data_IF_898439297461
#
_entry.id   IF_898439297461
#
_cell.length_a   1.000
_cell.length_b   1.000
_cell.length_c   1.000
_cell.angle_alpha   90.00
_cell.angle_beta   90.00
_cell.angle_gamma   90.00
#
_symmetry.space_group_name_H-M   'P 1'
#
loop_
_entity.id
_entity.type
_entity.pdbx_description
1 polymer ?
#
# COMPACT_ATOMS: atom_id res chain seq x y z
N UNK A 1 6.29 10.92 -15.36
CA UNK A 1 7.15 10.17 -15.99
C UNK A 1 6.57 8.72 -16.37
N UNK A 2 7.17 8.42 -17.71
CA UNK A 2 6.56 7.02 -18.19
C UNK A 2 7.40 6.28 -17.59
N UNK A 3 8.51 5.91 -17.15
CA UNK A 3 9.32 4.78 -15.95
C UNK A 3 8.68 4.60 -14.82
N UNK A 4 7.77 5.57 -14.01
CA UNK A 4 7.05 5.03 -12.56
C UNK A 4 6.14 4.20 -12.94
N UNK A 5 5.09 4.33 -14.24
CA UNK A 5 4.20 3.69 -14.70
C UNK A 5 4.08 2.08 -15.32
N UNK A 6 5.51 2.14 -15.72
CA UNK A 6 6.38 0.91 -15.83
C UNK A 6 6.96 0.06 -14.62
N UNK A 7 7.20 0.62 -13.68
CA UNK A 7 7.81 -0.12 -12.30
C UNK A 7 6.23 -0.31 -11.68
N UNK A 8 5.71 0.68 -11.93
CA UNK A 8 4.21 0.37 -10.75
C UNK A 8 3.47 -1.32 -11.57
N UNK A 9 3.31 -1.38 -12.61
CA UNK A 9 3.24 -2.45 -13.45
C UNK A 9 4.32 -4.11 -13.61
N UNK A 10 5.36 -3.39 -13.21
CA UNK A 10 6.43 -4.41 -12.99
C UNK A 10 6.01 -4.99 -11.50
N UNK A 11 6.24 -4.11 -10.60
CA UNK A 11 6.03 -4.15 -9.24
C UNK A 11 4.52 -4.77 -8.42
N UNK A 12 3.61 -4.85 -9.23
CA UNK A 12 2.49 -5.46 -9.00
C UNK A 12 1.74 -6.61 -9.71
N UNK A 13 0.96 -5.74 -10.98
CA UNK A 13 0.45 -6.79 -11.50
C UNK A 13 1.63 -8.07 -12.28
N UNK A 14 2.55 -7.54 -13.10
CA UNK A 14 3.27 -8.12 -13.37
C UNK A 14 4.14 -9.49 -12.06
N UNK A 15 4.33 -8.83 -11.07
CA UNK A 15 4.74 -9.75 -10.23
C UNK A 15 3.88 -11.04 -9.63
N UNK A 16 2.43 -10.45 -9.90
CA UNK A 16 1.54 -11.85 -9.54
C UNK A 16 2.28 -13.01 -10.38
N UNK A 17 1.96 -13.19 -11.73
CA UNK A 17 2.27 -13.57 -12.66
C UNK A 17 3.73 -14.03 -12.71
N UNK A 18 4.72 -13.72 -12.39
CA UNK A 18 6.34 -14.15 -12.20
C UNK A 18 6.13 -15.09 -11.27
N UNK A 19 5.48 -14.53 -9.96
CA UNK A 19 5.16 -15.48 -8.52
C UNK A 19 4.32 -16.84 -9.08
N UNK A 20 3.46 -16.46 -9.65
CA UNK A 20 2.54 -17.75 -10.28
C UNK A 20 3.62 -18.91 -11.02
N UNK A 21 4.49 -18.64 -11.81
CA UNK A 21 5.17 -18.81 -12.80
C UNK A 21 6.56 -19.49 -11.58
N UNK A 22 6.95 -19.12 -10.92
CA UNK A 22 7.70 -19.50 -9.60
C UNK A 22 6.90 -20.59 -9.20
N UNK A 23 5.52 -20.52 -8.59
CA UNK A 23 5.12 -21.57 -8.05
C UNK A 23 5.16 -23.01 -8.99
N UNK A 24 4.92 -22.28 -10.55
CA UNK A 24 4.72 -23.51 -11.28
C UNK A 24 5.80 -24.06 -11.59
N UNK A 25 7.37 -23.47 -11.06
CA UNK A 25 8.76 -23.97 -11.66
C UNK A 25 9.26 -23.26 -12.18
N UNK A 26 8.56 -22.40 -13.14
CA UNK A 26 8.86 -22.02 -15.07
C UNK A 26 10.34 -21.36 -14.44
N UNK A 27 9.87 -20.52 -13.48
CA UNK A 27 11.82 -19.41 -13.45
C UNK A 27 11.65 -19.51 -11.39
N UNK A 28 12.83 -18.96 -11.35
CA UNK A 28 13.61 -18.90 -9.81
C UNK A 28 13.49 -17.53 -10.04
N UNK A 29 12.58 -16.92 -8.80
CA UNK A 29 12.10 -15.55 -9.03
C UNK A 29 11.78 -14.88 -7.77
N UNK A 30 12.96 -15.78 -6.58
CA UNK A 30 13.08 -14.87 -5.23
C UNK A 30 13.73 -13.41 -5.17
N UNK A 31 14.12 -13.18 -6.05
CA UNK A 31 14.73 -12.08 -6.59
C UNK A 31 14.13 -10.72 -7.25
N UNK A 32 13.03 -11.16 -7.70
CA UNK A 32 12.31 -10.19 -8.77
C UNK A 32 11.86 -9.27 -8.28
N UNK A 33 11.24 -8.88 -7.42
CA UNK A 33 10.76 -7.63 -7.11
C UNK A 33 12.08 -7.13 -6.26
N UNK A 34 12.78 -6.96 -5.65
CA UNK A 34 14.01 -6.46 -5.49
C UNK A 34 14.80 -6.26 -6.87
N UNK A 35 14.97 -6.85 -7.50
CA UNK A 35 15.63 -6.22 -8.73
C UNK A 35 15.04 -5.51 -9.48
N UNK A 36 13.72 -5.21 -9.76
CA UNK A 36 12.61 -3.75 -9.98
C UNK A 36 13.20 -2.87 -8.90
N UNK A 37 12.98 -3.16 -8.03
CA UNK A 37 12.95 -2.36 -7.11
C UNK A 37 14.34 -1.35 -7.12
N UNK A 38 15.78 -2.37 -7.12
CA UNK A 38 17.24 -1.62 -7.50
C UNK A 38 16.89 -0.76 -8.78
N UNK A 39 16.69 -1.62 -9.88
CA UNK A 39 16.42 -0.82 -11.10
C UNK A 39 15.70 0.90 -11.02
N UNK A 40 14.18 0.39 -10.40
CA UNK A 40 13.74 1.49 -9.82
C UNK A 40 14.35 2.62 -9.06
N UNK A 41 15.20 2.52 -8.05
CA UNK A 41 16.22 3.38 -7.02
C UNK A 41 17.49 3.96 -8.37
N UNK A 42 17.64 3.37 -9.00
CA UNK A 42 18.95 3.54 -9.89
C UNK A 42 18.27 4.42 -10.71
N UNK A 43 17.33 3.98 -11.92
CA UNK A 43 16.27 5.31 -12.50
C UNK A 43 16.32 5.92 -11.91
N UNK A 44 15.70 6.62 -10.78
CA UNK A 44 15.56 7.70 -10.58
C UNK A 44 16.52 8.88 -9.45
N UNK A 45 17.44 7.91 -9.00
CA UNK A 45 18.68 8.48 -8.56
C UNK A 45 19.68 9.04 -9.52
N UNK A 46 20.09 8.20 -10.48
CA UNK A 46 21.34 8.42 -11.27
C UNK A 46 20.86 9.13 -12.59
N UNK A 47 19.34 8.52 -13.07
CA UNK A 47 19.02 9.13 -14.51
C UNK A 47 18.30 10.47 -14.50
N UNK A 48 17.53 10.47 -13.04
CA UNK A 48 16.15 11.76 -13.10
C UNK A 48 16.22 12.31 -11.82
N UNK A 49 17.44 12.71 -11.19
CA UNK A 49 17.70 13.35 -10.00
C UNK A 49 17.22 14.39 -10.28
N UNK A 50 17.22 15.98 -11.15
CA UNK A 50 16.42 17.03 -10.99
C UNK A 50 14.79 16.97 -10.90
N UNK A 51 14.39 15.97 -11.75
CA UNK A 51 13.08 15.89 -11.63
C UNK A 51 12.37 15.53 -10.58
N UNK A 52 13.70 14.60 -9.84
CA UNK A 52 13.00 13.91 -7.92
C UNK A 52 13.05 15.00 -7.35
N UNK A 53 14.21 16.08 -7.63
CA UNK A 53 14.40 17.25 -6.77
C UNK A 53 13.44 18.29 -6.84
N UNK A 54 12.70 18.39 -7.89
CA UNK A 54 11.67 19.73 -8.55
C UNK A 54 10.86 19.03 -7.78
N UNK A 55 10.40 17.73 -7.68
CA UNK A 55 8.43 16.64 -7.43
C UNK A 55 8.60 17.30 -5.77
N UNK A 56 10.19 16.68 -5.08
CA UNK A 56 9.99 16.63 -3.51
C UNK A 56 9.63 18.21 -3.50
N UNK A 57 10.80 19.50 -3.43
CA UNK A 57 10.76 21.04 -3.06
C UNK A 57 9.19 21.09 -3.32
N UNK A 58 8.12 20.51 -3.83
CA UNK A 58 6.90 21.13 -4.14
C UNK A 58 6.03 20.45 -2.36
N UNK A 59 6.27 19.66 -1.92
CA UNK A 59 6.26 19.82 -0.58
C UNK A 59 7.21 19.02 0.20
N UNK A 60 8.26 20.35 0.82
CA UNK A 60 9.74 19.85 1.50
C UNK A 60 9.22 19.33 2.40
N UNK A 61 8.53 20.04 3.26
CA UNK A 61 8.24 19.08 4.65
C UNK A 61 7.92 18.09 4.72
N UNK A 62 7.32 17.46 3.91
CA UNK A 62 7.31 15.82 3.78
C UNK A 62 8.23 15.05 3.05
N UNK A 63 9.01 15.48 2.13
CA UNK A 63 9.73 15.74 1.32
C UNK A 63 11.17 15.13 2.55
N UNK A 64 10.77 15.99 3.06
CA UNK A 64 12.33 16.23 4.42
C UNK A 64 12.21 15.12 5.32
N UNK A 65 10.31 14.55 6.02
CA UNK A 65 10.53 14.21 6.78
C UNK A 65 10.93 12.56 6.64
N UNK A 66 10.24 12.17 5.09
CA UNK A 66 11.45 10.94 4.68
C UNK A 66 12.42 10.74 4.45
N UNK A 67 13.34 11.49 3.94
CA UNK A 67 14.59 11.67 4.04
C UNK A 67 14.91 11.62 5.20
N UNK A 68 14.77 12.35 6.47
CA UNK A 68 15.05 11.98 7.74
C UNK A 68 14.83 10.86 8.38
N UNK A 69 13.72 10.41 7.88
CA UNK A 69 13.26 8.54 8.37
C UNK A 69 14.30 7.89 7.94
N UNK A 70 14.66 7.73 6.69
CA UNK A 70 15.48 6.97 5.66
C UNK A 70 16.74 7.01 6.06
N UNK A 71 17.53 8.68 6.61
CA UNK A 71 18.87 8.42 7.16
C UNK A 71 19.30 8.12 8.63
N UNK A 72 17.88 8.05 9.26
CA UNK A 72 17.57 7.38 10.91
C UNK A 72 17.47 5.98 10.29
N UNK A 73 17.37 5.03 9.74
CA UNK A 73 16.99 3.83 9.78
C UNK A 73 18.58 3.11 8.98
N UNK A 74 19.09 4.67 8.03
CA UNK A 74 20.44 4.14 7.51
C UNK A 74 21.70 3.67 8.65
N UNK A 75 22.01 5.35 9.37
CA UNK A 75 22.52 5.77 10.22
C UNK A 75 22.44 4.26 11.47
N UNK A 76 21.16 4.12 12.11
CA UNK A 76 20.44 3.11 13.33
C UNK A 76 21.22 1.97 12.71
N UNK A 77 21.00 1.26 11.35
CA UNK A 77 22.18 0.22 11.19
C UNK A 77 23.30 -0.35 10.68
N UNK A 78 23.54 1.25 10.39
CA UNK A 78 25.70 0.82 10.78
C UNK A 78 25.93 1.27 12.03
N UNK A 79 25.29 1.82 12.90
CA UNK A 79 25.98 1.97 14.47
C UNK A 79 25.47 0.23 14.88
N UNK A 80 24.72 -0.60 14.29
CA UNK A 80 24.71 -1.51 15.02
C UNK A 80 25.59 -2.34 14.16
N UNK A 81 25.89 -2.53 13.07
CA UNK A 81 26.78 -3.18 11.95
C UNK A 81 28.55 -2.58 12.63
N UNK A 82 28.59 -1.56 13.14
CA UNK A 82 29.94 -1.32 13.89
C UNK A 82 30.17 -1.97 15.10
N UNK A 83 29.31 -2.40 16.22
CA UNK A 83 28.94 -3.01 16.96
C UNK A 83 29.31 -5.17 16.95
N UNK A 84 30.13 -5.13 15.77
CA UNK A 84 30.07 -6.54 14.97
C UNK A 84 30.23 -7.83 15.86
N UNK A 85 29.03 -8.86 15.52
CA UNK A 85 29.13 -9.89 15.92
C UNK A 85 27.61 -10.19 16.76
N UNK A 86 27.04 -9.00 17.27
CA UNK A 86 25.97 -8.96 18.49
C UNK A 86 24.48 -9.78 17.00
N UNK A 87 24.15 -9.55 16.21
CA UNK A 87 23.29 -9.61 15.24
C UNK A 87 23.23 -10.30 13.77
N UNK A 88 22.64 -11.08 13.53
CA UNK A 88 22.42 -12.30 12.21
C UNK A 88 22.41 -11.29 11.47
N UNK A 89 23.73 -11.99 10.32
CA UNK A 89 23.34 -10.84 8.58
C UNK A 89 21.85 -11.00 8.17
N UNK A 90 20.92 -11.61 8.49
CA UNK A 90 19.65 -11.42 8.20
C UNK A 90 19.40 -10.26 8.32
N UNK A 91 18.95 -9.78 9.69
CA UNK A 91 18.74 -8.66 10.53
C UNK A 91 19.09 -7.43 9.82
N UNK A 92 20.59 -7.10 9.05
CA UNK A 92 20.78 -6.00 8.33
C UNK A 92 20.77 -6.11 6.93
N UNK A 93 20.30 -7.44 6.53
CA UNK A 93 19.97 -7.70 5.13
C UNK A 93 18.19 -6.92 4.65
N UNK A 94 17.67 -7.96 6.16
CA UNK A 94 16.18 -7.07 5.98
C UNK A 94 15.59 -5.71 5.78
N UNK A 95 16.58 -5.15 6.68
CA UNK A 95 16.53 -3.43 6.80
C UNK A 95 17.09 -2.97 5.58
N UNK A 96 18.03 -3.30 4.89
CA UNK A 96 18.43 -2.98 3.46
C UNK A 96 17.68 -3.12 2.38
N UNK A 97 17.29 -4.12 2.60
CA UNK A 97 15.70 -4.62 1.85
C UNK A 97 14.51 -3.52 2.07
N UNK A 98 14.18 -2.95 3.23
CA UNK A 98 13.19 -2.51 3.69
C UNK A 98 13.44 -0.93 3.43
N UNK A 99 14.73 -0.15 3.35
CA UNK A 99 14.88 0.91 2.84
C UNK A 99 14.99 1.22 1.22
N UNK A 100 15.76 0.32 0.45
CA UNK A 100 15.54 -0.28 -0.94
C UNK A 100 14.09 -0.32 -1.32
N UNK A 101 13.42 -0.96 -0.87
CA UNK A 101 11.48 -0.85 -1.19
C UNK A 101 11.00 0.08 -0.77
N UNK A 102 11.58 0.43 0.20
CA UNK A 102 10.57 2.49 0.13
C UNK A 102 11.24 2.99 -0.62
N UNK A 103 12.18 3.47 -0.82
CA UNK A 103 12.84 4.54 -1.78
C UNK A 103 12.15 4.30 -2.98
N UNK A 104 11.99 2.60 -3.74
CA UNK A 104 11.61 2.43 -4.34
C UNK A 104 10.33 2.67 -5.16
N UNK A 105 9.38 2.14 -3.90
CA UNK A 105 7.86 2.39 -4.07
C UNK A 105 7.62 3.89 -3.81
N UNK A 106 8.36 4.74 -3.09
CA UNK A 106 8.14 6.20 -2.57
C UNK A 106 8.43 6.92 -4.04
N UNK A 107 9.70 6.68 -4.83
CA UNK A 107 9.63 7.39 -6.16
C UNK A 107 8.77 6.42 -7.18
N UNK A 108 8.12 5.31 -7.02
CA UNK A 108 6.53 4.99 -7.83
C UNK A 108 5.60 6.00 -8.00
N UNK A 109 5.62 5.92 -6.61
CA UNK A 109 4.23 7.06 -5.43
C UNK A 109 4.21 8.31 -6.26
N UNK A 110 5.69 9.04 -6.32
CA UNK A 110 5.88 10.36 -6.26
C UNK A 110 5.94 10.54 -7.93
N UNK A 111 5.76 9.75 -8.84
CA UNK A 111 5.54 9.98 -10.28
C UNK A 111 4.24 9.27 -11.21
N UNK A 112 3.90 8.13 -10.82
CA UNK A 112 2.79 7.43 -11.58
C UNK A 112 2.15 8.37 -11.52
N UNK A 113 1.24 8.17 -12.60
CA UNK A 113 0.08 8.92 -13.20
C UNK A 113 -1.16 7.97 -12.93
N UNK A 114 -2.15 7.76 -12.31
CA UNK A 114 -3.13 6.71 -12.63
C UNK A 114 -4.29 6.85 -14.58
N UNK A 115 -3.92 8.34 -14.05
CA UNK A 115 -4.56 8.62 -15.29
C UNK A 115 -4.16 8.13 -17.09
N UNK A 116 -3.09 7.56 -17.18
CA UNK A 116 -2.70 7.24 -18.31
C UNK A 116 -3.42 5.86 -18.81
N UNK A 117 -3.87 6.53 -20.19
CA UNK A 117 -4.43 5.01 -21.06
C UNK A 117 -4.24 3.61 -20.78
N UNK A 118 -2.47 4.00 -21.21
CA UNK A 118 -2.20 2.56 -21.28
C UNK A 118 -2.13 2.04 -20.35
N UNK A 119 -1.16 2.74 -18.94
CA UNK A 119 -1.39 1.80 -17.43
C UNK A 119 -2.57 1.68 -17.05
N UNK A 120 -3.54 2.07 -17.25
CA UNK A 120 -5.03 1.68 -17.19
C UNK A 120 -5.31 0.29 -17.64
N UNK A 121 -5.06 0.65 -19.31
CA UNK A 121 -5.12 -0.85 -20.08
C UNK A 121 -5.00 -2.34 -19.77
N UNK A 122 -3.22 -2.27 -19.48
CA UNK A 122 -2.69 -3.23 -18.99
C UNK A 122 -2.93 -3.51 -17.44
N UNK A 123 -3.12 -2.57 -16.30
CA UNK A 123 -4.01 -2.98 -15.72
C UNK A 123 -5.04 -3.42 -15.43
N UNK A 124 -6.02 -3.24 -16.28
CA UNK A 124 -7.14 -3.63 -16.29
C UNK A 124 -7.35 -5.01 -16.84
N UNK A 125 -5.95 -5.55 -18.33
CA UNK A 125 -5.84 -6.67 -19.24
C UNK A 125 -5.65 -7.86 -17.36
N UNK A 126 -4.32 -7.34 -16.89
CA UNK A 126 -4.01 -7.76 -15.68
C UNK A 126 -4.85 -8.52 -14.61
N UNK A 127 -6.16 -7.62 -14.17
CA UNK A 127 -6.71 -7.85 -12.88
C UNK A 127 -7.65 -8.91 -13.65
N UNK A 128 -8.25 -8.55 -15.13
CA UNK A 128 -9.10 -9.80 -15.60
C UNK A 128 -8.02 -11.37 -15.66
N UNK A 129 -6.88 -10.91 -16.07
CA UNK A 129 -6.32 -12.56 -16.08
C UNK A 129 -6.20 -12.59 -14.83
N UNK A 130 -5.84 -12.19 -13.44
CA UNK A 130 -5.49 -12.67 -12.06
C UNK A 130 -6.97 -13.17 -12.05
N UNK A 131 -8.16 -12.94 -12.16
CA UNK A 131 -9.39 -13.24 -11.81
C UNK A 131 -9.66 -14.87 -12.53
N UNK A 132 -9.13 -14.74 -14.01
CA UNK A 132 -9.34 -15.81 -14.49
C UNK A 132 -8.27 -16.91 -14.07
N UNK A 133 -7.42 -16.70 -13.64
CA UNK A 133 -6.13 -17.93 -12.79
C UNK A 133 -6.86 -18.00 -11.54
N UNK A 134 -7.23 -17.00 -10.68
CA UNK A 134 -7.90 -16.77 -9.48
C UNK A 134 -8.89 -18.21 -9.37
N UNK A 135 -10.11 -17.85 -10.48
CA UNK A 135 -11.08 -18.30 -10.81
C UNK A 135 -10.93 -20.41 -11.14
N UNK A 136 -9.93 -20.32 -11.80
CA UNK A 136 -9.14 -21.71 -12.39
C UNK A 136 -8.89 -22.49 -10.98
N UNK A 137 -8.11 -21.69 -10.24
CA UNK A 137 -7.14 -22.48 -9.12
C UNK A 137 -8.09 -22.26 -7.56
N UNK A 138 -9.58 -22.20 -7.45
CA UNK A 138 -10.27 -21.71 -6.62
C UNK A 138 -10.45 -23.36 -5.68
N UNK A 139 -10.05 -24.31 -4.82
CA UNK A 139 -10.56 -25.39 -3.96
C UNK A 139 -11.91 -25.01 -4.02
N UNK A 140 -12.84 -26.15 -4.42
CA UNK A 140 -14.44 -26.24 -3.84
C UNK A 140 -14.61 -26.49 -2.58
N UNK A 141 -13.71 -26.92 -1.46
CA UNK A 141 -13.52 -27.10 -0.39
C UNK A 141 -13.82 -25.42 0.83
N UNK A 142 -12.69 -25.02 0.32
CA UNK A 142 -11.79 -24.26 1.35
C UNK A 142 -12.46 -22.27 0.24
N UNK A 143 -12.52 -22.57 -0.91
CA UNK A 143 -13.24 -21.48 -1.52
C UNK A 143 -11.93 -20.54 -1.56
N UNK A 144 -10.76 -21.05 -1.85
CA UNK A 144 -9.72 -20.38 -1.87
C UNK A 144 -8.81 -20.43 -3.03
N UNK A 145 -7.81 -19.63 -3.59
CA UNK A 145 -6.98 -20.06 -4.06
C UNK A 145 -5.76 -21.56 -3.24
N UNK A 146 -5.67 -22.05 -3.96
CA UNK A 146 -4.62 -23.43 -3.24
C UNK A 146 -3.86 -23.59 -4.15
N UNK A 147 -2.97 -23.36 -4.39
CA UNK A 147 -1.60 -23.03 -5.34
C UNK A 147 -0.55 -24.39 -4.50
N UNK A 148 -0.66 -24.84 -3.27
CA UNK A 148 0.15 -25.79 -2.53
C UNK A 148 -0.72 -26.91 -2.89
N UNK A 149 -1.60 -27.20 -2.88
CA UNK A 149 -2.40 -28.60 -3.45
C UNK A 149 -1.67 -28.49 -5.11
N UNK A 150 -1.54 -28.09 -6.18
CA UNK A 150 -1.54 -27.95 -6.91
C UNK A 150 -0.05 -27.97 -7.91
N UNK A 151 0.90 -27.50 -7.33
CA UNK A 151 2.12 -26.98 -7.78
C UNK A 151 3.17 -28.32 -6.80
N UNK A 152 2.67 -28.67 -5.94
CA UNK A 152 3.81 -29.56 -5.04
C UNK A 152 5.09 -29.05 -4.60
N UNK A 153 5.11 -28.29 -4.27
CA UNK A 153 6.45 -27.33 -4.01
C UNK A 153 6.62 -27.23 -2.52
N UNK A 154 7.62 -27.41 -1.67
CA UNK A 154 7.74 -26.04 -0.34
C UNK A 154 7.77 -25.18 -0.49
N UNK A 155 8.77 -24.73 -1.43
CA UNK A 155 9.18 -23.48 -1.45
C UNK A 155 7.37 -22.40 -2.11
N UNK A 156 6.59 -22.86 -2.06
CA UNK A 156 5.80 -22.22 -2.45
C UNK A 156 4.98 -20.84 -1.74
N UNK A 157 4.99 -19.16 -3.07
CA UNK A 157 4.80 -18.21 -2.55
C UNK A 157 4.06 -17.90 -1.78
N UNK A 158 4.16 -17.25 -0.51
CA UNK A 158 2.79 -16.63 0.70
C UNK A 158 1.82 -15.84 -0.36
N UNK A 159 0.50 -15.90 -0.16
CA UNK A 159 -0.89 -15.75 -0.61
C UNK A 159 -0.50 -14.02 -0.60
N UNK A 160 0.56 -13.68 0.70
CA UNK A 160 0.27 -12.83 0.48
C UNK A 160 0.84 -11.54 -0.42
N UNK A 161 1.94 -11.99 -1.24
CA UNK A 161 2.08 -11.73 -2.80
C UNK A 161 1.47 -11.49 -3.68
N UNK A 162 0.52 -12.49 -4.08
CA UNK A 162 -0.97 -12.79 -4.64
C UNK A 162 -1.93 -11.41 -4.20
N UNK A 163 -1.84 -11.39 -3.08
CA UNK A 163 -3.21 -10.29 -2.90
C UNK A 163 -2.69 -9.50 -2.92
N UNK A 164 -1.28 -9.13 -2.19
CA UNK A 164 -0.64 -7.25 -2.60
C UNK A 164 -0.82 -6.84 -3.86
N UNK A 165 -0.75 -7.29 -4.97
CA UNK A 165 -0.59 -7.16 -6.03
C UNK A 165 -1.87 -7.14 -6.82
N UNK A 166 -2.64 -8.33 -6.44
CA UNK A 166 -4.48 -7.58 -6.70
C UNK A 166 -4.74 -6.50 -6.64
N UNK A 167 -4.28 -6.25 -4.76
CA UNK A 167 -5.20 -5.25 -4.17
C UNK A 167 -4.49 -3.79 -5.12
N UNK A 168 -3.54 -3.46 -5.31
CA UNK A 168 -2.65 -2.45 -5.69
C UNK A 168 -3.15 -2.67 -6.96
N UNK A 169 -3.33 -3.21 -7.66
CA UNK A 169 -3.99 -3.11 -9.18
C UNK A 169 -5.19 -2.31 -9.18
N UNK A 170 -5.61 -3.70 -8.27
CA UNK A 170 -7.69 -2.86 -7.93
C UNK A 170 -7.85 -1.47 -7.95
N UNK A 171 -6.77 -0.87 -6.32
CA UNK A 171 -6.85 0.47 -6.07
C UNK A 171 -6.72 1.58 -7.17
N UNK A 172 -5.25 0.88 -8.11
CA UNK A 172 -5.26 2.06 -9.49
C UNK A 172 -6.37 1.74 -10.21
N UNK A 173 -7.18 1.01 -11.19
CA UNK A 173 -8.35 0.93 -11.30
C UNK A 173 -9.31 1.69 -10.77
N UNK A 174 -9.74 1.23 -9.29
CA UNK A 174 -11.15 2.01 -8.85
C UNK A 174 -10.64 3.65 -8.52
N UNK A 175 -9.44 3.71 -8.86
CA UNK A 175 -9.29 5.54 -8.83
C UNK A 175 -9.70 6.17 -9.94
N UNK A 176 -9.19 5.71 -10.88
CA UNK A 176 -10.06 6.21 -12.33
C UNK A 176 -11.45 6.01 -12.74
N UNK A 177 -12.08 5.18 -12.12
CA UNK A 177 -13.14 5.24 -12.64
C UNK A 177 -14.23 6.09 -11.93
N UNK A 178 -14.97 7.08 -12.66
CA UNK A 178 -15.58 8.34 -13.00
C UNK A 178 -16.93 8.08 -12.14
N UNK A 179 -17.31 6.57 -12.48
CA UNK A 179 -19.24 6.44 -12.04
C UNK A 179 -19.21 6.21 -10.60
N UNK A 180 -20.07 6.23 -9.80
CA UNK A 180 -19.64 6.02 -8.43
C UNK A 180 -20.75 4.25 -8.93
N UNK A 181 -21.35 4.00 -9.62
CA UNK A 181 -22.10 2.82 -9.94
C UNK A 181 -20.47 1.87 -10.14
N UNK A 182 -20.17 2.18 -10.98
CA UNK A 182 -18.78 1.87 -11.65
C UNK A 182 -17.46 1.37 -10.35
N UNK A 183 -17.34 2.37 -9.35
CA UNK A 183 -16.97 1.84 -8.72
C UNK A 183 -17.01 1.23 -7.25
N UNK A 184 -18.45 0.85 -7.38
CA UNK A 184 -19.07 0.05 -6.08
C UNK A 184 -18.72 -1.40 -6.31
N UNK A 185 -19.47 -1.64 -8.12
CA UNK A 185 -19.01 -2.55 -8.99
C UNK A 185 -17.54 -3.00 -8.81
N UNK A 186 -16.97 -2.46 -9.09
CA UNK A 186 -15.42 -2.42 -9.44
C UNK A 186 -15.08 -2.79 -7.39
N UNK A 187 -15.34 -2.26 -6.38
CA UNK A 187 -14.98 -2.12 -5.72
C UNK A 187 -15.70 -3.82 -4.73
N UNK A 188 -16.99 -4.36 -5.44
CA UNK A 188 -17.49 -5.82 -5.17
C UNK A 188 -16.39 -7.07 -5.89
N UNK A 189 -16.21 -6.55 -7.43
CA UNK A 189 -15.00 -7.69 -7.71
C UNK A 189 -13.50 -7.65 -7.21
N UNK A 190 -13.00 -6.50 -6.84
CA UNK A 190 -12.05 -6.67 -6.33
C UNK A 190 -11.92 -6.88 -4.98
N UNK A 191 -12.94 -6.97 -4.08
CA UNK A 191 -13.46 -7.77 -2.99
C UNK A 191 -13.72 -9.08 -3.24
N UNK A 192 -14.41 -9.61 -3.84
CA UNK A 192 -14.23 -11.13 -4.32
C UNK A 192 -12.80 -11.75 -4.35
N UNK A 193 -12.17 -10.45 -5.70
CA UNK A 193 -10.47 -11.47 -6.24
C UNK A 193 -9.84 -11.44 -4.82
N UNK A 194 -9.91 -10.51 -3.48
CA UNK A 194 -9.15 -10.44 -2.53
C UNK A 194 -9.46 -11.86 -1.39
N UNK A 195 -10.98 -12.05 -1.61
CA UNK A 195 -11.80 -12.76 -0.92
C UNK A 195 -10.86 -14.22 -1.14
N UNK A 196 -11.15 -14.80 -2.18
CA UNK A 196 -10.90 -15.88 -3.26
C UNK A 196 -8.82 -15.97 -3.19
N UNK A 197 -8.35 -15.08 -2.71
CA UNK A 197 -6.84 -14.57 -2.85
C UNK A 197 -6.57 -15.04 -1.58
N UNK A 198 -7.49 -15.54 0.01
CA UNK A 198 -7.33 -15.70 1.25
C UNK A 198 -6.34 -14.51 2.09
N UNK A 199 -6.09 -13.57 1.37
CA UNK A 199 -5.57 -12.12 2.33
C UNK A 199 -5.92 -11.35 3.01
N UNK A 200 -6.53 -12.22 4.67
CA UNK A 200 -7.44 -11.46 5.56
C UNK A 200 -7.19 -10.10 5.61
N UNK A 201 -5.95 -9.81 6.20
CA UNK A 201 -5.79 -8.21 5.97
C UNK A 201 -6.10 -7.46 4.99
N UNK A 202 -5.78 -7.47 4.09
CA UNK A 202 -5.38 -7.25 2.95
C UNK A 202 -7.48 -6.59 2.55
N UNK A 203 -7.94 -7.76 2.55
CA UNK A 203 -9.64 -7.74 2.39
C UNK A 203 -10.36 -6.87 3.21
N UNK A 204 -10.03 -6.99 4.60
CA UNK A 204 -10.08 -5.89 5.43
C UNK A 204 -9.89 -4.76 5.19
N UNK A 205 -8.75 -4.65 5.25
CA UNK A 205 -8.32 -2.94 4.35
C UNK A 205 -8.83 -2.62 3.50
N UNK A 206 -8.97 -3.14 2.60
CA UNK A 206 -9.62 -2.69 1.15
C UNK A 206 -10.71 -2.64 1.72
N UNK A 207 -11.91 -2.83 2.32
CA UNK A 207 -13.10 -2.44 2.39
C UNK A 207 -13.25 -1.28 3.07
N UNK A 208 -12.48 -1.21 4.42
CA UNK A 208 -12.42 -0.13 5.12
C UNK A 208 -12.22 0.78 4.29
N UNK A 209 -10.50 0.87 3.84
CA UNK A 209 -10.19 2.48 3.06
C UNK A 209 -11.11 2.39 2.16
N UNK A 210 -11.20 2.05 1.55
CA UNK A 210 -12.40 2.26 0.23
C UNK A 210 -13.81 2.90 0.35
N UNK A 211 -14.33 2.29 1.74
CA UNK A 211 -15.67 2.38 2.16
C UNK A 211 -15.50 3.49 3.15
N UNK A 212 -14.32 3.82 3.68
CA UNK A 212 -14.04 5.50 4.00
C UNK A 212 -13.97 6.44 3.12
N UNK A 213 -13.08 6.39 2.11
CA UNK A 213 -12.99 7.51 0.69
C UNK A 213 -14.02 7.88 -0.09
N UNK A 214 -14.93 6.39 0.04
CA UNK A 214 -16.29 6.43 -0.62
C UNK A 214 -17.01 7.07 0.25
N UNK A 215 -17.32 6.94 1.33
CA UNK A 215 -18.31 7.44 2.45
C UNK A 215 -17.81 8.90 2.79
N UNK A 216 -17.22 9.42 2.57
CA UNK A 216 -16.72 10.65 2.53
C UNK A 216 -17.09 11.28 1.32
N UNK A 217 -17.34 10.84 0.39
CA UNK A 217 -17.59 10.98 -1.07
C UNK A 217 -19.19 11.51 -0.95
N UNK A 218 -19.95 10.20 -0.38
CA UNK A 218 -21.30 9.81 -0.22
C UNK A 218 -21.85 10.74 0.83
N UNK A 219 -21.04 11.12 2.15
CA UNK A 219 -21.86 11.55 3.25
C UNK A 219 -21.95 13.05 2.81
N UNK A 220 -21.63 14.00 1.90
CA UNK A 220 -21.98 15.11 1.07
C UNK A 220 -23.09 15.53 0.55
N UNK A 221 -23.85 14.16 0.19
CA UNK A 221 -25.37 14.03 -0.85
C UNK A 221 -26.06 13.50 0.18
N UNK A 222 -27.24 13.75 0.74
CA UNK A 222 -28.39 12.50 1.64
C UNK A 222 -29.01 11.53 0.96
N UNK A 223 -29.00 12.24 -0.36
CA UNK A 223 -29.40 11.25 -1.69
C UNK A 223 -28.55 10.18 -1.97
N UNK A 224 -27.27 10.23 -1.81
CA UNK A 224 -26.41 9.40 -1.69
C UNK A 224 -26.48 8.05 -0.66
N UNK A 225 -26.54 8.48 0.40
CA UNK A 225 -26.82 8.11 1.77
C UNK A 225 -28.48 6.89 1.76
N UNK A 226 -29.23 7.54 1.35
CA UNK A 226 -30.25 6.73 1.12
C UNK A 226 -30.31 5.43 0.03
N UNK A 227 -29.50 5.59 -0.99
CA UNK A 227 -29.40 4.57 -2.20
C UNK A 227 -27.99 3.38 -1.97
N UNK A 228 -27.77 3.99 -0.67
CA UNK A 228 -26.86 3.02 -0.35
C UNK A 228 -27.12 1.71 0.91
N UNK A 229 -28.18 2.92 1.70
CA UNK A 229 -28.59 2.10 2.81
C UNK A 229 -29.28 1.21 2.52
N UNK A 230 -30.66 1.38 1.16
CA UNK A 230 -31.57 0.77 0.09
C UNK A 230 -30.60 -0.80 -0.38
N UNK A 231 -29.44 -0.36 -1.15
CA UNK A 231 -28.54 -1.20 -1.67
C UNK A 231 -28.24 -2.62 -1.17
N UNK A 232 -27.56 -1.89 0.12
CA UNK A 232 -27.23 -3.19 1.49
C UNK A 232 -28.26 -3.63 1.89
N UNK A 233 -30.08 -3.65 1.87
CA UNK A 233 -30.62 -4.37 2.11
C UNK A 233 -30.66 -6.13 1.09
N UNK A 234 -30.65 -5.68 0.10
CA UNK A 234 -30.15 -7.32 -0.40
C UNK A 234 -29.08 -8.18 -0.26
N UNK A 235 -28.54 -7.25 -0.39
CA UNK A 235 -26.72 -7.95 0.48
C UNK A 235 -26.76 -8.54 1.95
N UNK A 236 -27.76 -8.06 2.56
CA UNK A 236 -27.95 -8.53 3.68
C UNK A 236 -28.57 -9.96 3.49
N UNK A 237 -29.75 -9.95 2.69
CA UNK A 237 -30.59 -11.06 2.34
C UNK A 237 -29.80 -12.50 1.91
N UNK A 238 -28.78 -12.14 0.61
CA UNK A 238 -27.68 -12.58 0.28
C UNK A 238 -26.54 -13.30 0.68
N UNK A 239 -26.26 -12.39 2.31
CA UNK A 239 -25.24 -12.83 2.89
C UNK A 239 -26.08 -13.96 4.20
N UNK A 240 -27.14 -13.37 4.57
CA UNK A 240 -27.53 -14.23 5.30
C UNK A 240 -28.04 -15.91 4.62
N UNK A 241 -28.76 -15.78 3.44
CA UNK A 241 -29.05 -16.93 3.10
C UNK A 241 -27.94 -18.00 2.92
N UNK A 242 -26.84 -17.38 2.62
CA UNK A 242 -25.62 -18.19 2.51
C UNK A 242 -24.89 -17.98 3.46
N UNK A 243 -25.23 -18.00 5.12
CA UNK A 243 -24.38 -17.70 6.12
C UNK A 243 -23.78 -18.82 6.70
N UNK A 244 -24.14 -20.33 6.22
CA UNK A 244 -23.36 -21.55 6.83
C UNK A 244 -22.22 -21.82 5.75
N UNK A 245 -22.22 -21.36 4.44
CA UNK A 245 -21.36 -21.67 3.47
C UNK A 245 -20.26 -20.54 3.93
N UNK A 246 -20.39 -19.06 4.39
CA UNK A 246 -19.73 -18.44 4.57
C UNK A 246 -19.11 -18.28 5.95
N UNK A 247 -19.72 -18.80 6.70
CA UNK A 247 -19.24 -19.53 8.43
C UNK A 247 -18.07 -20.33 8.37
N UNK A 248 -18.25 -21.22 7.35
CA UNK A 248 -16.89 -22.67 7.27
C UNK A 248 -16.06 -21.63 6.50
N UNK A 249 -15.58 -21.09 5.65
CA UNK A 249 -14.73 -19.76 5.33
C UNK A 249 -13.59 -19.53 6.48
N UNK A 250 -12.21 -19.40 5.84
CA UNK A 250 -11.27 -19.25 6.70
C UNK A 250 -11.55 -17.59 6.72
N UNK A 251 -12.35 -16.61 5.80
CA UNK A 251 -12.13 -15.58 6.14
C UNK A 251 -13.27 -15.56 7.57
N UNK A 252 -14.12 -16.25 7.84
CA UNK A 252 -15.06 -15.94 8.86
C UNK A 252 -14.14 -16.54 10.43
N UNK A 253 -13.13 -17.54 10.03
CA UNK A 253 -12.27 -17.81 11.24
C UNK A 253 -11.62 -16.45 11.95
N UNK A 254 -11.69 -14.86 10.99
CA UNK A 254 -11.89 -14.06 11.85
C UNK A 254 -12.41 -13.45 13.10
N UNK A 255 -13.42 -14.01 13.11
CA UNK A 255 -14.12 -13.90 14.39
C UNK A 255 -14.33 -15.06 15.01
N UNK A 256 -13.81 -16.05 14.84
CA UNK A 256 -13.38 -17.09 16.04
C UNK A 256 -11.65 -16.37 16.55
N UNK A 257 -11.84 -15.74 17.06
CA UNK A 257 -10.08 -15.09 17.42
C UNK A 257 -9.34 -15.65 18.30
N UNK A 258 -10.14 -16.51 19.32
CA UNK A 258 -9.69 -16.99 20.77
C UNK A 258 -9.19 -18.49 20.28
N UNK A 259 -8.98 -19.34 19.26
CA UNK A 259 -8.29 -20.49 18.88
C UNK A 259 -7.56 -20.12 17.49
N UNK A 260 -7.28 -19.70 17.08
CA UNK A 260 -6.44 -19.54 16.22
C UNK A 260 -4.71 -19.65 16.05
N UNK A 261 -4.19 -20.51 15.98
CA UNK A 261 -2.86 -21.14 16.22
C UNK A 261 -1.90 -19.08 15.65
N UNK A 262 -2.41 -18.64 14.76
CA UNK A 262 -2.18 -17.55 13.93
C UNK A 262 -2.21 -16.15 14.60
N UNK A 263 -3.02 -15.79 15.60
CA UNK A 263 -3.71 -15.06 16.38
C UNK A 263 -2.84 -14.84 17.98
N UNK A 264 -2.75 -16.50 18.45
CA UNK A 264 -1.98 -16.65 19.71
C UNK A 264 -0.32 -15.69 19.23
N UNK A 265 0.05 -16.44 17.87
CA UNK A 265 1.64 -15.80 17.95
C UNK A 265 1.70 -14.76 17.46
N UNK A 266 0.27 -13.65 17.18
CA UNK A 266 0.62 -12.51 17.15
C UNK A 266 0.41 -11.81 18.51
N UNK A 267 -0.51 -12.23 19.39
CA UNK A 267 -0.44 -11.54 20.87
C UNK A 267 0.70 -11.92 21.53
N UNK A 268 1.63 -13.02 20.88
CA UNK A 268 3.21 -13.38 21.71
C UNK A 268 3.73 -12.41 21.17
N UNK A 269 4.00 -12.44 19.55
CA UNK A 269 5.15 -11.28 19.00
C UNK A 269 4.40 -9.99 19.42
N UNK A 270 3.37 -9.46 20.24
CA UNK A 270 2.75 -8.22 20.72
C UNK A 270 3.55 -7.73 22.14
N UNK A 271 3.28 -9.15 22.86
CA UNK A 271 4.00 -9.29 24.10
C UNK A 271 5.76 -9.25 24.32
N UNK A 272 6.11 -9.52 23.13
CA UNK A 272 7.57 -9.64 23.24
C UNK A 272 7.59 -8.41 23.11
N UNK A 273 7.32 -7.39 21.79
CA UNK A 273 7.75 -6.21 21.68
C UNK A 273 7.44 -5.17 22.53
N UNK A 274 6.29 -5.63 23.46
CA UNK A 274 6.14 -4.21 24.64
C UNK A 274 7.22 -4.70 25.74
N UNK A 275 7.54 -5.94 26.24
CA UNK A 275 9.09 -6.24 26.79
C UNK A 275 9.84 -5.50 26.38
N UNK A 276 10.30 -5.57 24.85
CA UNK A 276 11.62 -4.94 24.74
C UNK A 276 11.16 -3.70 24.45
N UNK A 277 10.15 -2.75 24.43
CA UNK A 277 9.94 -1.45 24.41
C UNK A 277 10.30 -0.62 25.79
N UNK A 278 9.41 -1.32 27.08
CA UNK A 278 9.58 -1.21 27.89
C UNK A 278 10.83 -1.24 28.98
N UNK A 279 11.68 -2.55 28.67
CA UNK A 279 13.16 -2.48 28.68
C UNK A 279 14.02 -1.23 28.24
N UNK A 280 13.76 -1.14 26.78
CA UNK A 280 14.47 -0.51 26.07
C UNK A 280 13.90 0.68 25.55
N UNK A 281 13.22 1.86 26.29
CA UNK A 281 12.20 2.45 25.52
C UNK A 281 12.44 4.08 24.62
N UNK A 282 13.77 3.95 24.65
CA UNK A 282 14.28 5.11 23.70
C UNK A 282 15.45 4.26 22.53
N UNK A 283 15.68 3.47 23.03
CA UNK A 283 16.75 3.08 21.83
C UNK A 283 16.11 1.64 20.79
N UNK A 284 15.18 1.09 21.62
CA UNK A 284 14.48 -0.41 20.82
C UNK A 284 15.42 -1.00 21.44
N UNK A 285 15.60 -2.53 20.19
CA UNK A 285 16.10 -3.56 20.57
C UNK A 285 16.32 -3.89 18.93
N UNK A 286 17.15 -3.25 18.42
CA UNK A 286 17.98 -3.39 16.69
C UNK A 286 17.49 -5.22 16.75
N UNK A 287 16.81 -5.51 15.46
CA UNK A 287 16.76 -6.89 15.37
C UNK A 287 15.78 -7.89 16.38
N UNK A 288 15.45 -7.21 17.26
CA UNK A 288 14.68 -8.01 18.77
C UNK A 288 13.77 -8.86 18.08
N UNK A 289 13.17 -8.91 16.85
CA UNK A 289 12.25 -9.93 16.72
C UNK A 289 12.87 -11.36 16.37
N UNK A 290 14.23 -11.31 16.22
CA UNK A 290 15.13 -12.35 16.03
C UNK A 290 15.34 -13.41 17.11
N UNK A 291 15.33 -12.59 18.66
CA UNK A 291 15.12 -13.32 19.84
C UNK A 291 14.35 -14.06 20.19
N UNK A 292 13.03 -14.73 19.29
CA UNK A 292 11.93 -15.47 20.03
C UNK A 292 12.15 -16.53 19.99
N UNK A 293 12.89 -17.14 18.56
CA UNK A 293 12.54 -18.91 18.84
C UNK A 293 13.95 -19.03 17.69
N UNK A 294 14.84 -20.16 18.43
CA UNK A 294 15.72 -20.75 17.75
C UNK A 294 15.40 -22.01 16.95
N UNK A 295 15.44 -22.22 15.88
CA UNK A 295 16.02 -21.30 14.45
C UNK A 295 15.09 -20.22 14.23
N UNK A 296 15.98 -19.23 13.92
CA UNK A 296 15.98 -17.73 13.90
C UNK A 296 14.43 -17.75 12.39
N UNK A 297 13.51 -16.83 13.16
CA UNK A 297 12.70 -16.89 11.93
C UNK A 297 12.20 -15.24 11.82
N UNK A 298 12.70 -14.82 10.46
CA UNK A 298 12.45 -13.27 10.40
C UNK A 298 11.52 -12.56 9.95
N UNK A 299 10.52 -13.88 10.63
CA UNK A 299 9.39 -13.17 10.60
C UNK A 299 8.27 -13.26 11.58
N UNK A 300 9.03 -12.77 13.06
CA UNK A 300 8.50 -13.18 14.37
C UNK A 300 8.38 -11.31 15.09
N UNK A 301 8.15 -10.85 14.22
CA UNK A 301 7.57 -9.30 14.94
C UNK A 301 6.45 -9.35 14.96
N UNK A 302 6.12 -8.07 16.22
CA UNK A 302 4.80 -7.53 16.06
C UNK A 302 4.29 -7.06 14.82
N UNK A 303 2.73 -7.43 14.46
CA UNK A 303 2.40 -7.28 13.14
C UNK A 303 1.82 -6.11 13.37
N UNK A 304 2.65 -4.67 13.32
CA UNK A 304 1.67 -3.30 13.71
C UNK A 304 3.36 -2.16 13.68
N UNK A 305 2.87 -0.89 13.53
CA UNK A 305 3.74 0.08 13.56
C UNK A 305 4.29 0.32 15.23
N UNK A 306 4.37 -1.13 15.97
CA UNK A 306 5.04 -0.93 17.28
C UNK A 306 6.70 -1.46 16.66
N UNK A 307 6.31 -2.39 15.81
CA UNK A 307 7.56 -3.12 15.37
C UNK A 307 8.98 -1.96 14.86
N UNK A 308 8.27 -0.95 13.98
CA UNK A 308 8.93 0.52 14.29
C UNK A 308 9.88 0.58 15.42
N UNK A 309 9.67 0.71 16.73
CA UNK A 309 9.64 1.22 18.50
C UNK A 309 10.83 0.35 18.52
N UNK A 310 10.56 -1.11 18.34
CA UNK A 310 11.26 -2.24 18.54
C UNK A 310 12.70 -2.16 18.01
N UNK A 311 12.41 -1.74 16.30
CA UNK A 311 13.59 -2.07 15.36
C UNK A 311 14.44 -0.64 15.61
N UNK A 312 13.93 0.52 15.84
CA UNK A 312 14.66 2.33 15.25
C UNK A 312 14.44 3.13 16.88
N UNK A 313 14.04 2.08 17.39
CA UNK A 313 13.61 3.27 18.70
C UNK A 313 12.54 3.98 18.48
N UNK A 314 11.93 5.22 19.74
CA UNK A 314 11.04 5.65 19.46
C UNK A 314 11.02 7.15 18.51
N UNK A 315 12.63 7.54 18.10
CA UNK A 315 12.77 8.30 17.07
C UNK A 315 12.37 7.82 15.57
N UNK A 316 12.96 6.21 15.42
CA UNK A 316 12.23 6.17 14.17
C UNK A 316 11.09 5.88 14.25
N UNK A 317 9.90 5.09 15.08
CA UNK A 317 8.93 5.04 15.46
C UNK A 317 7.91 6.51 15.08
N UNK A 318 8.34 7.44 16.18
CA UNK A 318 7.72 8.89 15.97
C UNK A 318 8.14 9.85 14.76
N UNK A 319 9.11 9.38 13.65
CA UNK A 319 9.16 9.58 12.17
C UNK A 319 8.29 8.88 11.36
N UNK A 320 8.21 7.72 12.06
CA UNK A 320 7.12 6.92 11.00
C UNK A 320 6.06 7.12 10.88
N UNK A 321 5.33 7.29 12.22
CA UNK A 321 3.90 7.57 12.49
C UNK A 321 3.64 8.98 11.93
N UNK A 322 4.38 9.95 12.03
CA UNK A 322 3.99 11.19 11.82
C UNK A 322 3.52 11.62 10.30
N UNK A 323 5.13 10.58 9.33
CA UNK A 323 4.87 11.53 8.01
C UNK A 323 3.68 10.12 8.13
N UNK A 324 3.31 9.44 8.14
CA UNK A 324 1.97 8.34 7.99
C UNK A 324 0.96 9.18 8.08
N UNK A 325 1.05 9.74 9.15
CA UNK A 325 -0.39 10.95 9.99
C UNK A 325 -0.33 12.31 8.93
N UNK A 326 0.80 12.73 8.35
CA UNK A 326 0.35 14.30 7.73
C UNK A 326 0.31 13.37 6.53
N UNK A 327 0.68 12.00 5.56
CA UNK A 327 0.27 12.25 4.54
C UNK A 327 -1.31 11.69 4.04
N UNK A 328 -1.71 10.73 5.83
CA UNK A 328 -3.16 10.51 5.22
C UNK A 328 -4.29 11.67 5.29
N UNK A 329 -3.67 12.74 6.45
CA UNK A 329 -4.28 13.94 6.60
C UNK A 329 -4.36 14.92 4.84
N UNK A 330 -3.08 14.82 4.57
CA UNK A 330 -2.95 15.65 3.37
C UNK A 330 -3.75 14.92 2.33
N UNK A 331 -3.90 13.59 1.89
CA UNK A 331 -4.42 12.65 1.03
C UNK A 331 -6.14 12.98 1.18
N UNK A 332 -7.02 13.01 2.50
CA UNK A 332 -7.70 13.11 2.63
C UNK A 332 -8.51 14.50 2.67
N UNK A 333 -7.80 15.70 2.93
CA UNK A 333 -8.32 17.22 2.37
C UNK A 333 -8.38 17.44 1.02
N UNK A 334 -7.60 16.21 0.07
CA UNK A 334 -7.27 16.38 -1.49
C UNK A 334 -8.67 15.87 -1.83
N UNK A 335 -9.47 15.25 -1.30
CA UNK A 335 -10.67 15.07 -1.76
C UNK A 335 -11.96 16.06 -1.64
N UNK A 336 -11.48 17.14 -0.76
CA UNK A 336 -12.30 18.26 -1.07
C UNK A 336 -12.56 19.16 -1.85
N UNK A 337 -11.38 18.92 -2.75
CA UNK A 337 -11.75 19.47 -4.06
C UNK A 337 -13.15 19.40 -5.23
N UNK A 338 -13.49 19.99 -5.92
CA UNK A 338 -14.86 19.76 -6.61
C UNK A 338 -14.04 19.02 -7.68
N UNK A 339 -12.79 18.91 -8.40
CA UNK A 339 -12.63 17.88 -9.43
C UNK A 339 -11.55 17.04 -8.84
N UNK A 340 -11.97 15.65 -8.16
CA UNK A 340 -10.97 15.17 -7.68
C UNK A 340 -10.52 13.90 -8.86
N UNK A 341 -9.24 14.20 -8.74
CA UNK A 341 -8.25 13.58 -9.84
C UNK A 341 -8.05 12.15 -9.41
N UNK A 342 -7.68 11.46 -10.34
CA UNK A 342 -7.47 10.00 -10.02
C UNK A 342 -6.57 9.89 -9.22
N UNK A 343 -5.10 10.62 -9.56
CA UNK A 343 -3.79 11.06 -8.40
C UNK A 343 -4.61 11.14 -6.98
N UNK A 344 -5.25 11.98 -6.82
CA UNK A 344 -5.56 11.85 -5.56
C UNK A 344 -6.58 10.94 -4.82
N UNK A 345 -7.32 10.31 -5.73
CA UNK A 345 -8.01 9.31 -5.25
C UNK A 345 -6.92 7.95 -4.67
N UNK A 346 -6.24 7.57 -5.62
CA UNK A 346 -5.02 6.72 -5.43
C UNK A 346 -4.14 7.03 -4.37
N UNK A 347 -3.78 8.29 -4.16
CA UNK A 347 -3.55 9.14 -2.46
C UNK A 347 -4.47 8.47 -1.30
N UNK A 348 -5.22 8.70 -1.10
CA UNK A 348 -6.20 8.84 -0.28
C UNK A 348 -6.63 6.95 0.09
N UNK A 349 -6.75 6.11 -1.17
CA UNK A 349 -6.72 4.73 -0.68
C UNK A 349 -5.30 4.34 -0.81
N UNK A 350 -4.28 4.40 -1.05
CA UNK A 350 -3.04 3.76 -0.25
C UNK A 350 -3.07 4.18 0.89
N UNK A 351 -3.08 5.69 0.96
CA UNK A 351 -2.63 6.13 2.71
C UNK A 351 -3.55 5.82 3.55
N UNK A 352 -4.49 5.66 3.72
CA UNK A 352 -5.75 4.96 4.66
C UNK A 352 -5.68 3.57 4.80
N UNK A 353 -5.35 2.74 3.73
CA UNK A 353 -5.35 1.16 3.50
C UNK A 353 -3.77 1.26 4.35
N UNK A 354 -2.95 1.67 3.78
CA UNK A 354 -1.83 1.73 4.98
C UNK A 354 -1.57 2.05 6.35
N UNK A 355 -3.04 3.11 6.64
CA UNK A 355 -2.95 3.61 7.99
C UNK A 355 -3.83 2.10 8.99
N UNK A 356 -4.44 1.38 8.16
CA UNK A 356 -5.47 1.16 9.44
C UNK A 356 -4.52 -0.54 8.78
N UNK A 357 -3.80 -0.63 7.98
CA UNK A 357 -2.79 -2.10 8.12
C UNK A 357 -1.65 -2.19 9.04
N UNK A 358 -0.83 -0.71 9.63
CA UNK A 358 0.50 -0.80 10.27
C UNK A 358 -0.40 -0.89 11.77
N UNK A 359 -1.28 -0.36 12.06
CA UNK A 359 -2.63 -0.35 13.30
C UNK A 359 -2.38 -1.80 13.62
N UNK A 360 -3.20 -2.33 12.37
CA UNK A 360 -3.69 -4.14 12.72
C UNK A 360 -2.87 -5.18 12.56
N UNK A 361 -2.17 -4.94 11.42
CA UNK A 361 -1.60 -6.67 10.94
C UNK A 361 -0.46 -6.16 10.27
N UNK A 362 0.37 -5.21 9.76
CA UNK A 362 1.48 -4.77 9.14
C UNK A 362 3.05 -4.07 9.58
N UNK A 363 3.83 -5.04 10.22
CA UNK A 363 5.07 -4.38 10.33
C UNK A 363 5.35 -3.16 9.66
N UNK A 364 6.66 -2.21 9.97
CA UNK A 364 7.48 -1.30 9.52
C UNK A 364 8.02 -1.74 8.29
N UNK A 365 8.30 -3.51 8.36
CA UNK A 365 9.17 -3.80 6.46
C UNK A 365 8.04 -4.19 5.64
N UNK A 366 7.04 -3.94 5.86
CA UNK A 366 5.70 -3.64 4.94
C UNK A 366 5.91 -2.47 3.81
N UNK A 367 6.43 -2.78 2.67
CA UNK A 367 6.67 -1.56 1.97
C UNK A 367 6.00 -0.51 1.27
N UNK A 368 4.56 -0.97 0.87
CA UNK A 368 3.56 -0.36 0.73
C UNK A 368 3.16 1.13 1.14
N UNK A 369 3.24 1.15 2.46
CA UNK A 369 3.44 2.68 3.02
C UNK A 369 4.36 3.84 1.85
N UNK A 370 5.35 3.31 1.60
CA UNK A 370 6.00 4.37 1.55
C UNK A 370 5.13 4.79 -0.08
N UNK A 371 4.56 3.93 -1.08
CA UNK A 371 4.29 4.13 -2.02
C UNK A 371 3.20 5.26 -1.65
N UNK A 372 2.26 5.16 -0.78
CA UNK A 372 1.53 6.25 -0.31
C UNK A 372 2.13 7.93 -0.08
N UNK A 373 3.15 7.55 0.60
CA UNK A 373 4.22 8.39 0.99
C UNK A 373 4.24 9.63 -0.07
N UNK A 374 4.81 8.94 -1.56
CA UNK A 374 5.18 9.38 -2.71
C UNK A 374 3.97 9.91 -3.24
N UNK A 375 3.04 8.99 -3.14
CA UNK A 375 1.50 9.92 -4.04
C UNK A 375 0.96 11.11 -3.31
N UNK A 376 1.06 11.50 -2.16
CA UNK A 376 0.84 12.55 -1.60
C UNK A 376 1.68 13.29 -2.07
N UNK A 377 3.06 13.38 -2.46
CA UNK A 377 3.92 14.56 -2.26
C UNK A 377 3.51 14.35 -4.12
N UNK A 378 3.17 13.57 -4.82
CA UNK A 378 2.68 13.20 -6.24
C UNK A 378 1.46 14.52 -6.78
N UNK A 379 0.81 13.99 -5.25
CA UNK A 379 -1.23 14.88 -5.18
C UNK A 379 -0.50 16.38 -4.87
N UNK A 380 -0.11 16.62 -4.13
CA UNK A 380 0.59 18.19 -3.54
C UNK A 380 0.84 18.86 -4.29
N UNK A 381 1.87 18.43 -5.21
CA UNK A 381 2.82 19.26 -6.67
C UNK A 381 1.31 19.14 -7.48
N UNK A 382 1.03 18.45 -8.31
CA UNK A 382 -0.27 18.32 -8.99
C UNK A 382 -1.44 19.53 -8.74
N UNK A 383 -1.75 19.67 -7.34
CA UNK A 383 -2.25 20.48 -6.80
C UNK A 383 -2.11 21.89 -6.93
N UNK A 384 -0.76 21.88 -6.57
CA UNK A 384 -0.36 23.51 -7.11
C UNK A 384 -0.08 23.51 -8.92
N UNK A 385 0.38 23.26 -9.64
CA UNK A 385 0.19 22.88 -10.78
C UNK A 385 -1.05 23.61 -11.54
N UNK A 386 -2.16 22.72 -10.82
CA UNK A 386 -3.76 23.26 -11.39
C UNK A 386 -4.06 24.57 -11.01
N UNK A 387 -3.33 24.89 -9.39
CA UNK A 387 -4.09 26.50 -8.90
C UNK A 387 -3.32 27.59 -9.69
N UNK A 388 -1.88 27.05 -9.94
CA UNK A 388 -1.28 28.11 -10.90
C UNK A 388 -1.74 28.13 -12.36
N UNK A 389 -2.34 27.22 -13.08
CA UNK A 389 -2.73 27.60 -14.00
C UNK A 389 -4.11 28.07 -14.16
N UNK A 390 -4.88 28.10 -12.78
CA UNK A 390 -5.99 28.59 -12.46
C UNK A 390 -6.06 30.40 -12.28
N UNK A 391 -4.94 30.12 -11.59
CA UNK A 391 -5.02 31.54 -11.14
C UNK A 391 -3.99 32.21 -12.61
N UNK A 392 -3.50 31.77 -13.53
CA UNK A 392 -3.08 32.70 -14.53
C UNK A 392 -4.16 32.65 -15.62
N UNK A 393 -5.14 31.86 -15.88
CA UNK A 393 -6.44 32.04 -16.54
C UNK A 393 -7.36 33.34 -15.96
N UNK A 394 -7.19 33.68 -14.32
CA UNK A 394 -8.14 34.66 -13.62
C UNK A 394 -7.64 36.14 -14.42
N UNK A 395 -6.42 36.35 -14.81
CA UNK A 395 -5.59 37.43 -15.42
C UNK A 395 -5.89 37.47 -16.89
N UNK A 396 -7.34 38.10 -16.92
CA UNK A 396 -7.36 38.29 -18.54
C UNK A 396 -7.88 40.21 -18.47
N UNK A 397 -7.00 40.61 -18.38
CA UNK A 397 -7.41 42.42 -18.65
C UNK A 397 -6.59 43.28 -17.45
N UNK A 398 -5.47 43.12 -17.46
CA UNK A 398 -4.70 45.07 -17.51
C UNK A 398 -5.03 45.04 -18.78
N UNK A 399 -5.92 46.12 -18.35
CA UNK A 399 -6.85 47.21 -19.67
C UNK A 399 -5.41 47.71 -20.47
N UNK A 400 -5.12 47.18 -21.53
CA UNK A 400 -4.40 48.30 -22.22
C UNK A 400 -4.89 49.29 -23.01
N UNK A 401 -5.65 49.95 -21.85
CA UNK A 401 -6.37 51.50 -22.14
C UNK A 401 -5.72 51.80 -24.00
N UNK A 402 -6.62 51.45 -24.51
CA UNK A 402 -6.77 52.08 -25.78
C UNK A 402 -6.81 53.75 -25.56
N UNK A 403 -5.72 54.32 -25.84
CA UNK A 403 -5.37 55.49 -25.85
C UNK A 403 -5.47 56.29 -27.38
N UNK A 404 -6.92 56.19 -28.11
CA UNK A 404 -7.72 56.63 -29.09
C UNK A 404 -8.56 56.68 -29.22
N UNK A 405 -9.49 57.16 -28.87
CA UNK A 405 -10.47 57.98 -28.85
C UNK A 405 -11.08 59.09 -28.43
N UNK A 406 -10.18 60.49 -29.00
CA UNK A 406 -10.21 61.61 -28.38
C UNK A 406 -10.48 62.31 -29.92
N UNK A 407 -12.39 62.85 -30.13
CA UNK A 407 -12.49 63.71 -31.04
C UNK A 407 -11.39 64.62 -31.44
#
# INVERSE_FOLDING_TARGET
MFGANIAYLFLFPFFYFVYLGSAAGIWNTSSYFGSVAIATVAIYVLIFPIPVMRRMSAASGKSALFITLLLWCALWTLWHWYETDKYPAEAYTQIIQMILFWVALFFVGLFVDPSRKQTFRIAGISIAAMIAVSAYFVDAETRMVNLRSVFDTESIPSYQGFANAALLTGLLLLSNLRGRRWRLFWMVVCAALLFVNGARSEFVGFLAATGIVEGISILRKPKAIFSTSVALIPLYFIISDRWSDIENSRQMQLLDFANSTSWIARQDFMQLALDQIAAHPISGVFAGHFEWEWPVSAGAYAHNALSAWVSFGIIGFSLYVLLTLICVKSSLSLLEHAEVSPTFRLSAYVNILSFILIIASKNVFWPVIALGWGLTINSTAKLKEINRHNAARVIPGSVESCPDCAD
#
